data_IF_619344429604
#
_entry.id   IF_619344429604
#
_cell.length_a   1.000
_cell.length_b   1.000
_cell.length_c   1.000
_cell.angle_alpha   90.00
_cell.angle_beta   90.00
_cell.angle_gamma   90.00
#
_symmetry.space_group_name_H-M   'P 1'
#
loop_
_entity.id
_entity.type
_entity.pdbx_description
1 polymer ?
#
# COMPACT_ATOMS: atom_id res chain seq x y z
N UNK A 1 -30.58 2.95 -29.11
CA UNK A 1 -29.51 4.14 -29.51
C UNK A 1 -29.66 5.97 -28.84
N UNK A 2 -31.05 6.26 -29.68
CA UNK A 2 -31.49 7.50 -29.51
C UNK A 2 -31.88 7.85 -28.06
N UNK A 3 -32.45 7.07 -27.42
CA UNK A 3 -32.62 7.70 -25.75
C UNK A 3 -31.21 7.48 -24.47
N UNK A 4 -30.15 6.58 -25.40
CA UNK A 4 -29.31 6.86 -24.22
C UNK A 4 -28.40 7.88 -24.79
N UNK A 5 -28.10 8.64 -25.69
CA UNK A 5 -27.40 9.53 -26.59
C UNK A 5 -28.19 10.71 -25.70
N UNK A 6 -29.67 11.00 -25.97
CA UNK A 6 -30.13 12.46 -25.31
C UNK A 6 -29.92 11.94 -23.49
N UNK A 7 -29.82 10.68 -22.40
CA UNK A 7 -29.38 10.61 -21.08
C UNK A 7 -28.11 11.33 -20.93
N UNK A 8 -27.38 11.16 -22.18
CA UNK A 8 -25.46 11.74 -21.89
C UNK A 8 -25.35 13.28 -22.19
N UNK A 9 -26.07 13.83 -23.46
CA UNK A 9 -26.21 15.37 -23.72
C UNK A 9 -27.00 15.70 -22.45
N UNK A 10 -28.13 15.04 -22.11
CA UNK A 10 -28.66 15.82 -20.78
C UNK A 10 -27.73 16.17 -19.40
N UNK A 11 -26.90 14.50 -19.65
CA UNK A 11 -25.69 15.00 -18.38
C UNK A 11 -24.79 15.93 -18.07
N UNK A 12 -24.42 16.21 -19.93
CA UNK A 12 -23.15 17.29 -19.99
C UNK A 12 -24.02 18.07 -19.69
N UNK A 13 -25.10 18.67 -20.01
CA UNK A 13 -25.62 19.64 -19.83
C UNK A 13 -26.25 20.34 -18.57
N UNK A 14 -26.63 18.83 -17.50
CA UNK A 14 -26.35 19.37 -16.09
C UNK A 14 -25.02 19.69 -15.55
N UNK A 15 -23.91 19.04 -15.85
CA UNK A 15 -22.77 19.24 -15.17
C UNK A 15 -22.49 20.91 -15.64
N UNK A 16 -22.65 20.87 -16.98
CA UNK A 16 -22.54 23.16 -17.59
C UNK A 16 -23.99 23.71 -16.83
N UNK A 17 -24.71 23.29 -16.04
CA UNK A 17 -25.51 24.25 -15.69
C UNK A 17 -25.13 24.91 -14.27
N UNK A 18 -25.08 23.26 -13.60
CA UNK A 18 -24.06 23.25 -11.93
C UNK A 18 -22.64 23.42 -11.98
N UNK A 19 -22.04 24.12 -12.38
CA UNK A 19 -20.74 23.83 -12.68
C UNK A 19 -19.71 24.20 -11.14
N UNK A 20 -20.24 24.65 -10.20
CA UNK A 20 -19.88 25.44 -9.09
C UNK A 20 -19.65 23.98 -8.36
N UNK A 21 -21.15 23.20 -8.44
CA UNK A 21 -21.43 22.24 -7.25
C UNK A 21 -20.08 21.25 -7.65
N UNK A 22 -20.66 20.47 -8.96
CA UNK A 22 -20.08 19.87 -10.28
C UNK A 22 -18.56 19.50 -9.38
N UNK A 23 -18.20 21.18 -9.92
CA UNK A 23 -16.60 21.05 -9.41
C UNK A 23 -16.47 20.63 -8.37
N UNK A 24 -17.02 21.31 -7.13
CA UNK A 24 -16.93 20.32 -5.42
C UNK A 24 -16.95 18.98 -5.46
N UNK A 25 -18.18 18.37 -6.15
CA UNK A 25 -18.09 16.95 -6.18
C UNK A 25 -16.64 16.55 -7.24
N UNK A 26 -16.51 17.17 -7.77
CA UNK A 26 -15.11 16.44 -8.60
C UNK A 26 -13.72 16.33 -8.25
N UNK A 27 -13.60 17.24 -7.04
CA UNK A 27 -12.89 17.43 -6.27
C UNK A 27 -12.75 16.85 -4.76
N UNK A 28 -13.44 16.49 -4.46
CA UNK A 28 -13.79 15.78 -2.98
C UNK A 28 -13.66 14.36 -3.68
N UNK A 29 -14.02 13.93 -4.81
CA UNK A 29 -13.85 12.15 -5.26
C UNK A 29 -12.53 12.11 -5.51
N UNK A 30 -12.14 13.25 -6.63
CA UNK A 30 -10.80 13.06 -6.60
C UNK A 30 -9.87 13.11 -5.54
N UNK A 31 -10.14 13.95 -4.40
CA UNK A 31 -9.27 13.94 -3.70
C UNK A 31 -9.47 12.54 -2.57
N UNK A 32 -10.54 12.05 -2.39
CA UNK A 32 -10.97 10.40 -2.06
C UNK A 32 -10.14 9.41 -2.94
N UNK A 33 -10.11 9.61 -3.80
CA UNK A 33 -9.22 8.58 -4.97
C UNK A 33 -7.86 8.69 -4.99
N UNK A 34 -6.94 9.79 -4.59
CA UNK A 34 -5.46 10.36 -4.56
C UNK A 34 -5.01 9.72 -2.93
N UNK A 35 -6.03 10.26 -2.25
CA UNK A 35 -5.39 9.09 -0.53
C UNK A 35 -6.04 7.87 -0.88
N UNK A 36 -6.90 7.50 -1.49
CA UNK A 36 -7.20 5.73 -1.62
C UNK A 36 -6.03 4.77 -2.55
N UNK A 37 -5.17 6.23 -3.80
CA UNK A 37 -4.41 5.35 -4.77
C UNK A 37 -3.13 5.37 -3.96
N UNK A 38 -2.59 6.56 -2.99
CA UNK A 38 -1.44 6.98 -2.26
C UNK A 38 -1.12 5.90 -0.89
N UNK A 39 -2.68 5.84 -0.38
CA UNK A 39 -2.83 4.47 0.82
C UNK A 39 -2.52 3.20 0.27
N UNK A 40 -2.68 2.58 -1.01
CA UNK A 40 -2.78 1.53 -1.43
C UNK A 40 -1.14 1.04 -1.64
N UNK A 41 -0.87 2.36 -2.59
CA UNK A 41 0.97 2.34 -2.87
C UNK A 41 1.87 2.02 -1.65
N UNK A 42 1.93 2.80 -0.56
CA UNK A 42 2.46 2.91 0.33
C UNK A 42 2.21 1.41 0.88
N UNK A 43 1.01 1.19 1.33
CA UNK A 43 0.97 -0.12 1.85
C UNK A 43 1.36 -1.64 0.89
N UNK A 44 1.65 -1.42 -0.72
CA UNK A 44 2.16 -2.70 -1.42
C UNK A 44 3.55 -2.33 -1.12
N UNK A 45 4.00 -0.98 -1.05
CA UNK A 45 5.51 -0.88 -0.97
C UNK A 45 6.14 -1.37 0.57
N UNK A 46 5.41 -0.64 1.37
CA UNK A 46 5.66 -1.31 2.70
C UNK A 46 5.55 -2.73 3.21
N UNK A 47 4.20 -3.74 2.55
CA UNK A 47 4.66 -4.85 2.93
C UNK A 47 5.91 -5.25 1.61
N UNK A 48 5.77 -5.08 0.77
CA UNK A 48 7.23 -5.58 -0.22
C UNK A 48 8.59 -5.34 0.70
N UNK A 49 8.79 -4.15 1.00
CA UNK A 49 9.88 -3.83 2.19
C UNK A 49 9.88 -4.42 3.58
N UNK A 50 9.11 -4.45 4.32
CA UNK A 50 8.60 -5.89 5.21
C UNK A 50 9.04 -7.24 4.84
N UNK A 51 8.75 -7.61 3.60
CA UNK A 51 9.51 -9.08 3.44
C UNK A 51 10.87 -9.22 2.92
N UNK A 52 11.39 -8.22 2.42
CA UNK A 52 12.46 -8.14 2.23
C UNK A 52 13.71 -8.02 3.91
N UNK A 53 12.83 -7.45 4.86
CA UNK A 53 13.40 -6.94 5.90
C UNK A 53 13.26 -8.83 6.45
N UNK A 54 11.84 -8.97 6.50
CA UNK A 54 11.68 -10.24 7.25
C UNK A 54 12.49 -11.25 6.53
N UNK A 55 13.34 -11.36 5.65
CA UNK A 55 14.00 -12.76 4.95
C UNK A 55 15.58 -11.92 5.36
N UNK A 56 15.90 -11.21 6.23
CA UNK A 56 16.68 -10.54 6.64
C UNK A 56 16.71 -10.70 8.12
N UNK A 57 15.69 -10.53 8.07
CA UNK A 57 15.27 -10.71 10.23
C UNK A 57 14.91 -11.88 10.77
N UNK A 58 14.33 -12.68 10.28
CA UNK A 58 14.14 -14.62 10.32
C UNK A 58 15.47 -15.05 10.59
N UNK A 59 16.62 -14.43 10.59
CA UNK A 59 18.34 -14.62 10.86
C UNK A 59 18.17 -14.96 12.51
N UNK A 60 18.91 -15.48 13.01
CA UNK A 60 19.76 -15.43 14.28
C UNK A 60 21.24 -15.85 14.02
N UNK A 61 21.66 -14.86 14.57
CA UNK A 61 23.26 -14.94 14.27
C UNK A 61 23.59 -15.17 15.86
N UNK A 62 24.70 -16.28 15.60
CA UNK A 62 25.39 -16.78 17.13
C UNK A 62 26.42 -15.95 16.77
N UNK A 63 27.01 -15.58 17.78
CA UNK A 63 28.64 -15.42 17.30
C UNK A 63 29.51 -16.18 18.51
N UNK A 64 30.67 -16.88 17.77
CA UNK A 64 31.50 -18.25 18.76
C UNK A 64 32.63 -17.76 18.97
N UNK A 65 32.64 -17.92 20.06
CA UNK A 65 33.76 -17.25 20.48
C UNK A 65 35.52 -17.51 19.62
N UNK A 66 35.71 -17.04 19.79
CA UNK A 66 37.14 -16.65 18.70
C UNK A 66 38.32 -18.29 19.12
N UNK A 67 38.49 -18.80 20.36
CA UNK A 67 39.03 -19.59 20.48
C UNK A 67 38.67 -21.00 19.91
N UNK A 68 37.41 -21.04 19.26
CA UNK A 68 36.93 -22.10 18.96
C UNK A 68 37.33 -23.02 17.31
N UNK A 69 37.53 -24.26 16.80
CA UNK A 69 38.42 -24.70 15.91
C UNK A 69 37.08 -24.64 15.16
N UNK A 70 37.32 -24.74 13.49
CA UNK A 70 36.25 -24.94 12.24
C UNK A 70 35.52 -26.00 12.66
N UNK A 71 35.63 -27.23 13.16
CA UNK A 71 35.05 -28.06 13.88
C UNK A 71 34.34 -28.13 14.73
N UNK A 72 34.93 -27.15 15.48
CA UNK A 72 33.70 -26.72 16.86
C UNK A 72 32.55 -26.13 16.32
N UNK A 73 32.75 -25.25 15.95
CA UNK A 73 31.87 -24.41 15.15
C UNK A 73 31.06 -25.08 14.15
N UNK A 74 30.90 -26.75 13.45
CA UNK A 74 30.37 -26.94 12.60
C UNK A 74 29.54 -27.88 13.48
N UNK A 75 29.70 -28.53 14.65
CA UNK A 75 29.10 -29.06 15.41
C UNK A 75 28.15 -28.06 16.45
N UNK A 76 28.38 -26.93 16.48
CA UNK A 76 27.39 -26.11 16.57
C UNK A 76 26.31 -26.04 15.30
N UNK A 77 26.64 -25.59 14.64
CA UNK A 77 25.67 -25.67 13.17
C UNK A 77 24.76 -26.64 13.61
N UNK A 78 25.41 -28.12 13.57
CA UNK A 78 24.55 -29.03 12.73
C UNK A 78 23.59 -29.36 14.29
N UNK A 79 23.98 -28.99 15.65
CA UNK A 79 22.89 -29.00 16.52
C UNK A 79 21.65 -28.55 16.61
N UNK A 80 21.88 -27.03 16.22
CA UNK A 80 20.65 -26.21 15.64
C UNK A 80 20.14 -26.47 14.02
N UNK A 81 20.70 -27.24 13.32
CA UNK A 81 20.23 -27.69 12.13
C UNK A 81 19.17 -28.65 12.19
N UNK A 82 19.17 -29.72 13.25
CA UNK A 82 18.34 -30.35 13.48
C UNK A 82 17.29 -29.86 14.57
N UNK A 83 16.99 -28.71 14.98
CA UNK A 83 15.85 -28.19 15.79
C UNK A 83 14.37 -27.78 15.17
N UNK A 84 13.33 -28.12 15.87
CA UNK A 84 12.40 -27.83 15.29
C UNK A 84 12.03 -26.52 14.79
N UNK A 85 11.73 -26.13 13.53
CA UNK A 85 11.28 -24.58 13.37
C UNK A 85 12.40 -24.45 12.91
N UNK A 86 13.42 -24.74 12.75
CA UNK A 86 14.97 -24.11 12.04
C UNK A 86 14.52 -24.67 10.69
N UNK A 87 14.98 -23.51 9.58
CA UNK A 87 14.82 -23.57 7.64
C UNK A 87 16.08 -24.25 7.48
N UNK A 88 16.95 -23.43 7.93
CA UNK A 88 18.64 -23.82 7.32
C UNK A 88 19.52 -23.39 8.67
N UNK A 89 20.38 -23.90 8.98
CA UNK A 89 21.80 -23.33 9.86
C UNK A 89 23.40 -22.91 8.78
N UNK A 90 23.87 -22.20 8.38
CA UNK A 90 24.87 -22.19 8.18
C UNK A 90 26.36 -21.31 8.81
N UNK A 91 27.58 -22.01 8.74
CA UNK A 91 28.55 -21.53 9.55
C UNK A 91 29.05 -20.64 8.49
N UNK A 92 29.31 -19.30 9.13
CA UNK A 92 29.86 -18.51 8.31
C UNK A 92 30.76 -17.88 8.87
N UNK A 93 32.18 -17.53 8.15
CA UNK A 93 33.83 -17.23 8.61
C UNK A 93 33.81 -15.92 8.80
N UNK A 94 34.68 -14.81 9.50
CA UNK A 94 34.88 -13.69 10.12
C UNK A 94 34.99 -13.46 8.26
N UNK A 95 35.75 -13.81 7.53
CA UNK A 95 36.47 -13.37 6.08
C UNK A 95 35.27 -13.33 5.31
N UNK A 96 34.30 -14.11 5.48
CA UNK A 96 32.92 -13.89 4.72
C UNK A 96 31.68 -13.25 6.01
N UNK A 97 31.96 -13.01 6.84
CA UNK A 97 31.36 -11.71 7.38
C UNK A 97 31.83 -10.46 6.94
N UNK A 98 33.06 -10.19 6.34
CA UNK A 98 34.07 -9.27 6.24
C UNK A 98 33.24 -8.93 4.58
N UNK A 99 33.09 -9.70 3.91
CA UNK A 99 33.02 -9.65 2.42
C UNK A 99 31.72 -9.23 2.36
N UNK A 100 30.49 -9.70 3.04
CA UNK A 100 29.07 -8.97 2.54
C UNK A 100 29.32 -7.95 4.03
N UNK A 101 30.08 -7.40 5.08
CA UNK A 101 29.94 -6.35 5.32
C UNK A 101 30.08 -4.87 4.43
N UNK A 102 31.32 -5.34 3.76
CA UNK A 102 31.83 -4.40 2.98
C UNK A 102 30.39 -4.18 1.05
N UNK A 103 30.09 -5.52 1.11
CA UNK A 103 28.76 -5.26 0.25
C UNK A 103 27.97 -4.70 0.83
N UNK A 104 27.32 -4.61 1.84
CA UNK A 104 26.61 -4.19 2.17
C UNK A 104 26.87 -2.36 2.42
N UNK A 105 28.21 -2.23 2.56
CA UNK A 105 28.48 -0.41 2.63
C UNK A 105 28.52 -0.06 1.19
N UNK A 106 28.60 -0.51 -0.12
CA UNK A 106 28.74 -0.17 -1.36
C UNK A 106 29.92 0.37 -1.64
N UNK A 107 30.03 2.09 -1.91
CA UNK A 107 30.59 2.59 -2.32
C UNK A 107 31.99 3.22 -1.26
N UNK A 108 30.81 2.86 -0.03
CA UNK A 108 31.95 3.04 1.33
C UNK A 108 32.81 1.74 2.01
N UNK A 109 32.61 0.63 0.87
CA UNK A 109 33.21 -0.13 1.63
C UNK A 109 34.85 -0.57 1.69
N UNK A 110 35.44 0.43 1.09
CA UNK A 110 36.85 0.62 1.48
C UNK A 110 37.47 1.53 2.32
N UNK A 111 36.60 1.52 3.10
CA UNK A 111 36.93 2.58 4.56
C UNK A 111 36.64 0.91 5.45
N UNK A 112 36.77 0.20 5.35
CA UNK A 112 36.66 -1.27 5.95
C UNK A 112 38.20 -1.65 6.10
N UNK A 113 38.90 -1.55 4.61
CA UNK A 113 40.41 -2.03 4.62
C UNK A 113 41.15 -1.65 5.18
N UNK A 114 41.01 -0.41 5.48
CA UNK A 114 41.74 -0.02 6.92
C UNK A 114 41.94 -0.26 8.29
N UNK A 115 41.21 -1.20 8.54
CA UNK A 115 41.08 -1.87 9.59
C UNK A 115 42.35 -3.16 9.61
N UNK A 116 43.40 -2.95 10.45
CA UNK A 116 44.59 -3.76 10.97
C UNK A 116 44.52 -4.79 11.20
N UNK A 117 43.16 -5.43 11.40
CA UNK A 117 42.87 -6.84 11.67
C UNK A 117 41.38 -7.08 11.44
N UNK A 118 40.70 -8.30 10.80
CA UNK A 118 39.18 -8.69 11.26
C UNK A 118 38.45 -8.45 12.49
N UNK A 119 37.64 -7.67 12.85
CA UNK A 119 37.43 -7.77 14.23
C UNK A 119 35.80 -8.55 14.56
N UNK A 120 35.45 -9.47 13.31
CA UNK A 120 34.36 -9.67 13.03
C UNK A 120 34.20 -11.17 13.51
N UNK A 121 33.77 -11.64 14.53
CA UNK A 121 34.04 -13.62 15.12
C UNK A 121 33.40 -14.23 14.16
N UNK A 122 33.97 -15.84 13.90
CA UNK A 122 32.94 -16.83 13.53
C UNK A 122 31.62 -16.46 13.70
N UNK A 123 30.13 -16.98 12.88
CA UNK A 123 29.55 -16.65 13.08
C UNK A 123 28.34 -18.44 12.95
N UNK A 124 27.42 -18.74 13.38
CA UNK A 124 26.34 -19.80 12.95
C UNK A 124 25.17 -18.89 12.79
N UNK A 125 24.38 -19.24 11.72
CA UNK A 125 23.73 -18.25 11.19
C UNK A 125 22.20 -18.96 11.10
N UNK A 126 21.48 -18.96 11.33
CA UNK A 126 20.43 -19.70 12.05
C UNK A 126 18.69 -19.31 11.41
N UNK A 127 18.54 -20.04 10.24
CA UNK A 127 16.97 -19.34 9.26
C UNK A 127 15.87 -20.35 10.38
N UNK A 128 15.35 -19.22 10.95
CA UNK A 128 13.78 -19.70 11.44
C UNK A 128 12.71 -20.01 10.75
N UNK A 129 11.78 -20.91 10.41
CA UNK A 129 10.85 -21.17 9.70
C UNK A 129 9.43 -19.68 10.65
N UNK A 130 9.74 -19.20 11.53
CA UNK A 130 8.69 -18.40 12.41
C UNK A 130 9.44 -17.41 13.06
N UNK A 131 9.40 -16.28 13.49
CA UNK A 131 9.68 -15.27 14.56
C UNK A 131 9.18 -15.80 15.62
N UNK A 132 8.63 -16.73 15.88
CA UNK A 132 7.96 -17.12 17.39
C UNK A 132 8.62 -17.75 17.92
N UNK A 133 9.46 -18.93 17.00
CA UNK A 133 10.65 -20.01 17.52
C UNK A 133 12.01 -19.27 17.54
N UNK A 134 12.49 -17.81 17.35
CA UNK A 134 13.23 -17.29 18.03
C UNK A 134 13.84 -17.53 19.01
N UNK A 135 12.67 -17.18 19.84
CA UNK A 135 13.44 -16.85 21.33
C UNK A 135 13.55 -18.28 22.21
N UNK A 136 12.81 -19.19 21.14
CA UNK A 136 13.33 -20.80 21.83
C UNK A 136 14.47 -21.49 21.57
N UNK A 137 14.85 -20.71 20.36
CA UNK A 137 16.42 -20.90 19.87
C UNK A 137 17.59 -20.16 20.80
N UNK A 138 16.85 -19.01 20.57
CA UNK A 138 17.99 -17.95 21.33
C UNK A 138 18.20 -18.68 22.50
N UNK A 139 17.17 -18.99 23.80
CA UNK A 139 17.40 -19.26 24.95
C UNK A 139 18.14 -20.80 25.07
N UNK A 140 18.45 -21.27 23.49
CA UNK A 140 18.77 -22.84 23.82
C UNK A 140 20.45 -22.23 23.72
N UNK A 141 20.93 -21.55 22.79
CA UNK A 141 21.83 -20.85 22.49
C UNK A 141 22.63 -20.05 23.13
N UNK A 142 22.00 -19.99 24.59
CA UNK A 142 23.00 -18.99 25.44
C UNK A 142 23.45 -20.24 26.45
N UNK A 143 22.37 -21.26 26.13
CA UNK A 143 23.19 -22.37 27.13
C UNK A 143 24.04 -23.34 26.56
N UNK A 144 24.61 -22.78 24.96
CA UNK A 144 25.33 -24.11 24.38
C UNK A 144 26.69 -23.60 24.54
N UNK A 145 27.44 -24.47 24.49
CA UNK A 145 29.07 -24.37 24.60
C UNK A 145 29.62 -23.38 23.54
N UNK A 146 30.91 -22.84 23.60
CA UNK A 146 31.38 -22.04 22.67
C UNK A 146 30.48 -21.00 21.83
N UNK A 147 29.18 -20.72 22.07
CA UNK A 147 28.73 -19.47 21.54
C UNK A 147 28.92 -18.38 22.88
N UNK A 148 29.31 -17.41 22.33
CA UNK A 148 29.01 -15.66 22.92
C UNK A 148 29.07 -14.86 23.20
N UNK A 149 27.86 -14.54 21.88
CA UNK A 149 26.71 -13.59 21.42
C UNK A 149 25.76 -13.98 20.87
N UNK A 150 24.41 -13.26 21.11
CA UNK A 150 23.57 -13.93 20.38
C UNK A 150 22.13 -12.57 19.64
N UNK A 151 22.68 -12.24 18.44
CA UNK A 151 21.78 -11.31 18.15
C UNK A 151 20.82 -12.16 17.07
N UNK A 152 19.48 -11.44 17.15
CA UNK A 152 18.13 -11.75 17.13
C UNK A 152 17.43 -10.35 16.81
N UNK A 153 16.78 -9.57 16.10
CA UNK A 153 16.09 -8.74 15.80
C UNK A 153 14.66 -8.77 15.75
N UNK A 154 13.97 -9.55 16.97
CA UNK A 154 12.62 -9.96 16.67
C UNK A 154 11.62 -8.99 17.35
N UNK A 155 11.72 -8.54 18.34
CA UNK A 155 11.81 -7.22 19.17
C UNK A 155 11.43 -5.76 17.97
N UNK A 156 12.59 -5.56 17.24
CA UNK A 156 12.25 -4.70 16.04
C UNK A 156 11.63 -4.84 15.20
N UNK A 157 11.15 -6.35 14.71
CA UNK A 157 10.66 -6.65 13.64
C UNK A 157 9.08 -6.62 14.29
N UNK A 158 8.73 -7.50 15.32
CA UNK A 158 7.33 -6.98 15.81
C UNK A 158 6.77 -5.51 16.11
N UNK A 159 7.81 -4.30 16.57
CA UNK A 159 7.37 -3.07 16.42
C UNK A 159 7.22 -2.90 15.26
N UNK A 160 8.50 -2.72 14.17
CA UNK A 160 7.88 -2.66 12.30
C UNK A 160 6.26 -3.22 12.16
N UNK A 161 6.60 -4.58 12.37
CA UNK A 161 5.08 -5.12 12.38
C UNK A 161 3.75 -4.49 12.56
N UNK A 162 4.06 -3.93 13.79
CA UNK A 162 2.84 -3.57 14.60
C UNK A 162 2.46 -1.92 14.01
N UNK A 163 3.48 -0.72 13.91
CA UNK A 163 3.59 0.19 12.94
C UNK A 163 3.13 0.03 11.77
N UNK A 164 3.55 -0.46 11.35
CA UNK A 164 2.34 -1.19 9.48
C UNK A 164 1.48 -1.71 9.68
N UNK A 165 1.08 -2.22 10.58
CA UNK A 165 -0.26 -2.64 10.94
C UNK A 165 -1.67 -1.44 11.51
N UNK A 166 -0.96 -0.94 12.38
CA UNK A 166 -1.47 1.03 12.58
C UNK A 166 -1.66 1.25 11.70
N UNK A 167 -0.74 1.76 10.47
CA UNK A 167 -0.84 2.37 9.73
C UNK A 167 -1.77 1.96 8.46
N UNK A 168 -2.45 0.60 8.11
CA UNK A 168 -3.08 0.29 7.41
C UNK A 168 -4.18 0.24 7.65
N UNK A 169 -4.85 0.41 9.33
CA UNK A 169 -5.74 0.27 9.76
C UNK A 169 -6.41 1.66 9.85
N UNK A 170 -5.29 2.60 10.20
CA UNK A 170 -5.75 4.01 10.04
C UNK A 170 -6.34 4.38 8.85
N UNK A 171 -5.31 3.88 7.62
CA UNK A 171 -5.57 4.52 6.07
C UNK A 171 -7.21 3.90 6.08
N UNK A 172 -7.36 2.34 6.60
CA UNK A 172 -8.56 2.24 6.22
C UNK A 172 -10.35 2.61 6.79
N UNK A 173 -9.81 3.40 7.83
CA UNK A 173 -10.35 4.10 8.30
C UNK A 173 -11.16 5.60 7.90
N UNK A 174 -9.87 6.34 7.45
CA UNK A 174 -9.90 7.05 6.66
C UNK A 174 -10.08 7.24 5.76
N UNK A 175 -10.13 5.95 4.16
CA UNK A 175 -10.72 5.41 3.48
C UNK A 175 -12.35 5.26 3.71
N UNK A 176 -12.78 5.19 4.80
CA UNK A 176 -14.42 4.44 4.98
C UNK A 176 -14.94 5.97 5.31
N UNK A 177 -14.34 6.79 6.00
CA UNK A 177 -14.75 8.63 5.99
C UNK A 177 -15.00 8.88 5.19
N UNK A 178 -14.24 8.83 3.98
CA UNK A 178 -13.96 10.08 2.33
C UNK A 178 -14.89 9.08 2.08
N UNK A 179 -15.33 8.18 1.64
CA UNK A 179 -16.29 7.14 0.91
C UNK A 179 -18.29 8.34 1.89
N UNK A 180 -18.28 8.16 3.17
CA UNK A 180 -18.96 8.94 3.70
C UNK A 180 -19.16 10.31 2.96
N UNK A 181 -17.88 11.00 3.29
CA UNK A 181 -18.31 12.19 3.21
C UNK A 181 -18.73 12.39 1.50
N UNK A 182 -18.08 11.56 0.15
CA UNK A 182 -17.75 11.89 -1.05
C UNK A 182 -19.43 11.85 -1.44
N UNK A 183 -20.30 10.29 -1.09
CA UNK A 183 -21.56 10.21 -0.86
C UNK A 183 -22.49 11.25 -0.41
N UNK A 184 -22.65 12.19 0.63
CA UNK A 184 -23.45 12.93 1.10
C UNK A 184 -23.30 14.38 0.13
N UNK A 185 -21.54 14.91 -0.28
CA UNK A 185 -21.38 15.65 -1.44
C UNK A 185 -22.39 15.52 -2.90
N UNK A 186 -22.04 14.33 -3.31
CA UNK A 186 -23.10 14.16 -4.43
C UNK A 186 -24.27 14.15 -4.36
N UNK A 187 -24.71 13.50 -3.22
CA UNK A 187 -25.72 13.14 -2.60
C UNK A 187 -26.28 14.83 -3.07
N UNK A 188 -26.22 16.07 -2.28
CA UNK A 188 -26.24 17.13 -2.07
C UNK A 188 -26.39 17.69 -3.57
N UNK A 189 -25.00 17.37 -4.47
CA UNK A 189 -25.25 17.92 -5.25
C UNK A 189 -26.77 17.81 -6.31
N UNK A 190 -26.53 16.40 -6.32
CA UNK A 190 -27.65 16.30 -7.64
C UNK A 190 -29.33 16.44 -6.81
N UNK A 191 -29.52 16.63 -5.53
CA UNK A 191 -30.75 16.88 -4.84
C UNK A 191 -30.60 18.33 -5.39
N UNK A 192 -29.61 19.61 -5.97
CA UNK A 192 -30.01 20.72 -6.08
C UNK A 192 -30.12 20.47 -7.52
N UNK A 193 -29.55 19.80 -8.35
CA UNK A 193 -29.90 19.53 -9.92
C UNK A 193 -30.92 19.05 -9.95
N UNK A 194 -31.34 18.49 -9.00
CA UNK A 194 -32.85 17.68 -8.83
C UNK A 194 -34.12 18.90 -8.80
N UNK A 195 -33.97 19.58 -7.99
CA UNK A 195 -34.42 20.61 -7.41
C UNK A 195 -34.60 21.57 -8.60
N UNK A 196 -33.63 22.40 -9.27
CA UNK A 196 -33.33 23.54 -10.08
C UNK A 196 -34.06 22.94 -11.50
N UNK A 197 -34.74 21.47 -11.97
CA UNK A 197 -34.92 21.03 -12.85
C UNK A 197 -36.70 20.61 -12.26
N UNK A 198 -37.16 20.60 -11.20
CA UNK A 198 -38.23 20.38 -10.45
C UNK A 198 -39.51 20.50 -11.45
N UNK A 199 -39.88 21.71 -12.08
CA UNK A 199 -40.94 22.14 -12.78
C UNK A 199 -40.97 21.02 -14.42
N UNK A 200 -39.64 20.58 -14.99
CA UNK A 200 -39.49 20.22 -16.30
C UNK A 200 -39.62 18.43 -15.65
N UNK A 201 -39.42 17.73 -14.44
CA UNK A 201 -39.57 16.73 -14.00
C UNK A 201 -41.35 16.50 -13.66
N UNK A 202 -41.59 17.38 -13.32
CA UNK A 202 -43.02 17.44 -13.12
C UNK A 202 -44.02 17.63 -14.45
N UNK A 203 -43.35 18.19 -15.44
CA UNK A 203 -44.12 17.86 -17.04
C UNK A 203 -44.31 16.65 -17.02
N UNK A 204 -42.64 16.09 -17.60
CA UNK A 204 -42.71 14.89 -17.81
C UNK A 204 -43.17 13.55 -17.11
N UNK A 205 -43.80 13.62 -15.67
CA UNK A 205 -44.64 13.10 -14.93
C UNK A 205 -45.86 13.44 -15.65
N UNK A 206 -46.63 14.11 -15.71
CA UNK A 206 -47.38 14.37 -16.24
C UNK A 206 -48.10 13.46 -17.45
N UNK A 207 -46.99 13.53 -18.58
CA UNK A 207 -47.29 13.10 -19.71
C UNK A 207 -46.86 11.70 -19.42
N UNK A 208 -46.94 10.65 -18.47
CA UNK A 208 -46.47 9.58 -18.36
C UNK A 208 -45.16 9.28 -18.44
N UNK A 209 -44.05 9.82 -18.09
CA UNK A 209 -42.61 9.48 -18.22
C UNK A 209 -42.34 8.51 -16.94
N UNK A 210 -41.40 7.42 -17.48
CA UNK A 210 -41.13 6.10 -16.53
C UNK A 210 -39.91 6.67 -15.49
N UNK A 211 -40.74 5.94 -14.19
CA UNK A 211 -39.39 6.24 -13.18
C UNK A 211 -37.77 6.59 -13.66
N UNK A 212 -37.52 5.78 -14.46
CA UNK A 212 -35.95 5.58 -14.58
C UNK A 212 -35.63 6.45 -15.84
N UNK A 213 -36.80 6.84 -16.69
CA UNK A 213 -36.54 7.67 -17.60
C UNK A 213 -36.39 9.02 -17.10
N UNK A 214 -36.60 9.31 -15.52
CA UNK A 214 -36.07 10.86 -15.26
C UNK A 214 -34.95 10.31 -14.48
N UNK A 215 -34.64 9.49 -13.76
CA UNK A 215 -33.50 9.22 -13.08
C UNK A 215 -32.32 8.71 -13.69
N UNK A 216 -32.60 8.04 -15.17
CA UNK A 216 -31.36 7.87 -15.24
C UNK A 216 -30.07 8.91 -15.98
N UNK A 217 -30.95 10.76 -16.73
CA UNK A 217 -29.55 11.33 -16.81
C UNK A 217 -28.71 11.68 -15.47
N UNK A 218 -29.66 11.68 -14.21
CA UNK A 218 -28.96 12.16 -12.83
C UNK A 218 -27.83 11.15 -12.50
N UNK A 219 -28.53 9.79 -12.51
CA UNK A 219 -27.23 8.39 -12.50
C UNK A 219 -25.91 8.96 -13.61
N UNK A 220 -25.90 9.09 -15.00
CA UNK A 220 -24.77 9.51 -15.54
C UNK A 220 -24.26 10.74 -15.18
N UNK A 221 -24.86 11.51 -14.92
CA UNK A 221 -24.14 12.78 -14.22
C UNK A 221 -23.31 12.22 -13.15
N UNK A 222 -24.03 11.81 -11.93
CA UNK A 222 -22.82 11.04 -11.23
C UNK A 222 -21.86 10.25 -11.64
N UNK A 223 -22.22 9.32 -12.49
CA UNK A 223 -21.00 8.77 -13.29
C UNK A 223 -19.82 9.15 -13.81
N UNK A 224 -20.43 9.92 -14.55
CA UNK A 224 -19.56 11.29 -15.61
C UNK A 224 -18.74 12.07 -14.73
N UNK A 225 -19.25 12.54 -13.23
CA UNK A 225 -18.51 13.34 -12.01
C UNK A 225 -17.16 12.24 -11.94
N UNK A 226 -18.07 10.46 -11.26
CA UNK A 226 -16.95 10.00 -11.03
C UNK A 226 -15.61 9.53 -11.95
N UNK A 227 -15.85 9.30 -13.34
CA UNK A 227 -14.95 8.80 -14.70
C UNK A 227 -14.27 10.35 -14.80
N UNK A 228 -14.63 11.38 -14.69
CA UNK A 228 -13.59 12.40 -14.76
C UNK A 228 -12.77 12.89 -13.45
N UNK A 229 -13.32 12.79 -12.30
CA UNK A 229 -12.52 12.31 -11.18
C UNK A 229 -11.72 11.42 -11.09
N UNK A 230 -12.22 10.03 -11.24
CA UNK A 230 -11.06 8.71 -11.43
C UNK A 230 -9.64 8.65 -12.62
N UNK A 231 -10.16 9.91 -13.68
CA UNK A 231 -9.30 10.03 -14.84
C UNK A 231 -8.31 11.19 -14.04
N UNK A 232 -8.49 12.21 -13.15
CA UNK A 232 -7.42 13.29 -12.52
C UNK A 232 -6.91 12.65 -11.55
N UNK A 233 -7.61 11.59 -10.28
CA UNK A 233 -6.97 11.10 -9.74
C UNK A 233 -5.45 10.13 -10.04
N UNK A 234 -5.43 9.40 -11.11
CA UNK A 234 -4.63 8.35 -11.81
C UNK A 234 -3.26 9.65 -11.86
N UNK A 235 -3.93 11.00 -12.69
CA UNK A 235 -3.11 11.51 -13.86
C UNK A 235 -2.16 12.32 -12.62
N UNK A 236 -3.29 12.36 -11.39
CA UNK A 236 -2.02 12.87 -10.31
C UNK A 236 -1.32 12.01 -9.97
N UNK A 237 -1.77 11.05 -9.25
CA UNK A 237 -1.11 9.97 -8.22
C UNK A 237 0.13 9.34 -8.97
N UNK A 238 -0.14 8.87 -10.56
CA UNK A 238 0.95 8.70 -11.43
C UNK A 238 2.07 9.75 -10.85
N UNK A 239 1.27 11.12 -11.42
CA UNK A 239 2.79 12.12 -11.65
C UNK A 239 3.34 11.94 -10.00
N UNK A 240 2.27 11.88 -9.19
CA UNK A 240 3.20 12.01 -7.53
C UNK A 240 4.21 10.78 -6.97
N UNK A 241 3.36 10.12 -7.94
CA UNK A 241 4.62 8.77 -7.43
C UNK A 241 5.57 8.59 -8.04
N UNK A 242 5.93 8.82 -9.38
CA UNK A 242 6.99 9.26 -10.50
C UNK A 242 8.37 9.82 -9.57
N UNK A 243 7.50 10.79 -8.84
CA UNK A 243 8.62 12.24 -8.07
C UNK A 243 8.68 11.33 -6.86
N UNK A 244 8.09 10.63 -6.12
CA UNK A 244 8.67 10.13 -5.15
C UNK A 244 9.97 9.10 -5.07
N UNK A 245 9.17 8.16 -6.08
CA UNK A 245 10.60 7.21 -6.36
C UNK A 245 11.52 7.95 -7.60
N UNK A 246 11.89 9.25 -7.89
CA UNK A 246 12.82 10.14 -8.40
C UNK A 246 13.86 10.32 -7.56
N UNK A 247 13.11 10.77 -6.74
CA UNK A 247 13.65 11.67 -5.45
C UNK A 247 14.01 10.84 -4.26
N UNK A 248 13.13 10.48 -3.75
CA UNK A 248 13.28 8.81 -2.45
C UNK A 248 13.90 7.68 -2.81
N UNK A 249 13.79 7.41 -3.92
CA UNK A 249 13.95 5.90 -4.33
C UNK A 249 15.45 5.44 -4.76
N UNK A 250 16.11 6.35 -5.03
CA UNK A 250 17.51 6.37 -5.91
C UNK A 250 18.30 5.91 -4.37
N UNK A 251 17.69 6.68 -3.48
CA UNK A 251 18.52 6.36 -1.55
C UNK A 251 18.24 5.51 -1.37
N UNK A 252 16.87 5.06 -1.34
CA UNK A 252 16.27 4.37 -0.69
C UNK A 252 16.67 2.49 -1.53
N UNK A 253 16.71 2.43 -2.28
CA UNK A 253 16.39 1.38 -3.33
C UNK A 253 18.23 0.95 -2.89
N UNK A 254 19.21 2.08 -2.90
CA UNK A 254 20.56 1.84 -2.46
C UNK A 254 20.69 1.39 -1.42
N UNK A 255 20.07 2.07 -0.20
CA UNK A 255 20.26 1.26 0.83
C UNK A 255 19.53 0.08 1.64
N UNK A 256 18.23 0.21 0.86
CA UNK A 256 17.42 -1.12 1.08
C UNK A 256 17.55 -2.15 0.22
N UNK A 257 17.93 -2.49 -0.67
CA UNK A 257 17.78 -2.92 -1.73
C UNK A 257 16.33 -3.35 -2.24
N UNK A 258 15.50 -2.67 -2.05
CA UNK A 258 14.20 -3.14 -2.26
C UNK A 258 13.61 -2.89 -4.01
N UNK A 259 13.44 -3.78 -4.33
CA UNK A 259 12.66 -3.38 -5.32
C UNK A 259 11.26 -2.70 -5.02
N UNK A 260 11.05 -1.28 -5.49
CA UNK A 260 9.86 -0.36 -5.68
C UNK A 260 8.76 -1.03 -6.65
N UNK A 261 7.63 -1.06 -6.67
CA UNK A 261 6.59 -1.02 -7.45
C UNK A 261 6.83 -0.73 -9.05
N UNK A 262 6.67 -1.11 -10.37
CA UNK A 262 6.56 -0.40 -10.95
C UNK A 262 5.72 0.33 -11.64
N UNK A 263 6.35 1.42 -12.34
CA UNK A 263 5.33 2.75 -12.67
C UNK A 263 4.51 1.80 -13.56
N UNK A 264 4.49 1.15 -13.93
CA UNK A 264 3.38 0.16 -15.63
C UNK A 264 2.57 -0.04 -14.58
N UNK A 265 2.62 -0.26 -13.43
CA UNK A 265 1.60 -1.36 -12.85
C UNK A 265 0.53 -0.14 -12.39
N UNK A 266 1.28 0.56 -11.76
CA UNK A 266 0.36 1.81 -11.86
C UNK A 266 -0.40 2.47 -12.98
N UNK A 267 0.04 2.94 -13.99
CA UNK A 267 -0.70 3.31 -15.19
C UNK A 267 -1.99 2.04 -16.00
N UNK A 268 -1.57 1.16 -15.59
CA UNK A 268 -2.70 0.14 -16.18
C UNK A 268 -3.47 -0.46 -15.06
N UNK A 269 -3.47 -1.32 -14.15
CA UNK A 269 -4.20 -1.83 -13.61
C UNK A 269 -5.32 -1.03 -12.33
N UNK A 270 -4.15 0.07 -11.99
CA UNK A 270 -4.51 0.71 -10.35
C UNK A 270 -5.48 1.44 -11.69
N UNK A 271 -5.64 2.24 -12.76
CA UNK A 271 -5.96 3.36 -13.38
C UNK A 271 -7.79 3.07 -13.66
N UNK A 272 -7.57 1.74 -13.75
CA UNK A 272 -9.09 1.38 -14.48
C UNK A 272 -9.95 0.97 -12.93
N UNK A 273 -8.87 0.31 -12.13
CA UNK A 273 -9.76 0.65 -10.66
C UNK A 273 -10.22 1.67 -9.79
N UNK A 274 -9.29 3.01 -10.40
CA UNK A 274 -9.76 4.28 -9.54
C UNK A 274 -10.95 4.59 -10.51
N UNK A 275 -10.62 4.48 -12.22
CA UNK A 275 -11.95 5.36 -12.97
C UNK A 275 -13.50 3.93 -12.54
N UNK A 276 -13.05 3.01 -12.40
CA UNK A 276 -14.11 2.07 -11.43
C UNK A 276 -15.03 2.39 -10.88
N UNK A 277 -14.08 2.69 -9.47
CA UNK A 277 -14.61 2.72 -8.46
C UNK A 277 -15.03 4.44 -8.03
N UNK A 278 -14.11 5.42 -8.78
CA UNK A 278 -14.96 6.59 -9.43
C UNK A 278 -16.37 6.96 -10.03
N UNK A 279 -16.97 6.04 -10.64
CA UNK A 279 -18.00 5.98 -11.20
C UNK A 279 -19.26 5.29 -10.56
N UNK A 280 -18.18 3.75 -9.66
CA UNK A 280 -19.23 3.38 -8.23
C UNK A 280 -19.88 4.58 -7.48
N UNK A 281 -18.84 5.14 -6.90
CA UNK A 281 -19.09 6.28 -5.94
C UNK A 281 -19.98 7.31 -6.43
N UNK A 282 -19.94 7.97 -7.89
CA UNK A 282 -20.50 8.64 -8.56
C UNK A 282 -22.04 8.47 -8.21
N UNK A 283 -22.25 6.90 -8.56
CA UNK A 283 -23.59 6.59 -8.85
C UNK A 283 -24.22 6.17 -7.79
N UNK A 284 -23.75 5.25 -6.56
CA UNK A 284 -23.78 6.03 -5.81
C UNK A 284 -24.54 6.96 -5.00
N UNK A 285 -23.90 7.91 -4.89
CA UNK A 285 -24.14 9.26 -4.47
C UNK A 285 -25.47 9.74 -5.08
N UNK A 286 -25.53 9.33 -6.23
CA UNK A 286 -26.72 9.76 -7.25
C UNK A 286 -27.84 9.08 -6.84
N UNK A 287 -27.81 7.68 -6.55
CA UNK A 287 -29.01 6.96 -6.62
C UNK A 287 -29.59 7.35 -5.05
N UNK A 288 -28.67 7.21 -3.85
CA UNK A 288 -28.73 8.03 -2.53
C UNK A 288 -29.66 9.10 -2.98
N UNK A 289 -29.74 10.15 -3.76
CA UNK A 289 -29.90 11.40 -3.25
C UNK A 289 -31.57 10.87 -4.44
N UNK A 290 -31.47 10.36 -5.06
CA UNK A 290 -33.06 10.47 -5.88
C UNK A 290 -34.20 9.04 -4.80
N UNK A 291 -33.60 8.07 -4.30
CA UNK A 291 -34.19 7.58 -3.28
C UNK A 291 -34.95 8.19 -2.24
N UNK A 292 -34.49 9.39 -2.20
CA UNK A 292 -35.44 9.99 -1.11
C UNK A 292 -35.67 11.15 -1.93
N UNK A 293 -35.80 11.60 -2.49
CA UNK A 293 -36.66 13.13 -3.36
C UNK A 293 -37.92 12.16 -4.34
N UNK A 294 -37.78 11.09 -4.74
CA UNK A 294 -39.31 10.21 -5.35
C UNK A 294 -39.69 9.73 -4.62
N UNK A 295 -39.81 9.55 -3.33
CA UNK A 295 -41.23 8.84 -2.21
C UNK A 295 -41.86 10.11 -2.28
N UNK A 296 -42.03 11.09 -2.26
CA UNK A 296 -42.97 12.05 -2.05
C UNK A 296 -43.14 12.36 -3.33
#
# INVERSE_FOLDING_TARGET
MRRFIYMIKQAFVQIGRNKNMAFASTIAITAMLLILSLSFLAIVNINTATEVVKKDYDRIQLFLKDDLTQEQGHKVRDTFASEEGVKRAAYQTKEEAMRMLKARWGNSGYLLDNLRKNPLPNSVIITVSKLETADKIAEKAKKTEGVEDIKYYKKTVEKLIKATRFIQWSALVIILFLIFICIVVVSNTIKLTVFARSDEISIMKYVGATNWFVRGPFLLEGMLIGLISGAIAVGLSTFIYIKIVSTIGKNVITILSTPMVPVEFLAGSLAWILIALGMCIGATGSIASMRRFLKE
#
